data_IF_413573129593
#
_entry.id   IF_413573129593
#
_cell.length_a   1.000
_cell.length_b   1.000
_cell.length_c   1.000
_cell.angle_alpha   90.00
_cell.angle_beta   90.00
_cell.angle_gamma   90.00
#
_symmetry.space_group_name_H-M   'P 1'
#
loop_
_entity.id
_entity.type
_entity.pdbx_description
1 polymer ?
#
# COMPACT_ATOMS: atom_id res chain seq x y z
N UNK A 1 -20.55 -20.08 17.89
CA UNK A 1 -20.31 -18.45 18.71
C UNK A 1 -19.37 -17.53 18.38
N UNK A 2 -19.90 -16.70 17.18
CA UNK A 2 -18.03 -16.23 16.65
C UNK A 2 -18.37 -14.80 17.15
N UNK A 3 -16.89 -14.64 17.62
CA UNK A 3 -16.69 -13.22 18.43
C UNK A 3 -16.75 -11.78 17.35
N UNK A 4 -18.08 -10.87 17.94
CA UNK A 4 -18.39 -10.18 17.18
C UNK A 4 -17.19 -8.86 17.23
N UNK A 5 -16.90 -8.90 16.40
CA UNK A 5 -16.22 -7.65 15.44
C UNK A 5 -16.73 -6.13 15.89
N UNK A 6 -16.30 -5.38 16.91
CA UNK A 6 -16.68 -3.88 17.50
C UNK A 6 -16.54 -3.06 16.37
N UNK A 7 -17.42 -2.53 15.63
CA UNK A 7 -17.24 -1.91 14.97
C UNK A 7 -16.94 -0.61 15.80
N UNK A 8 -16.31 0.53 14.83
CA UNK A 8 -16.22 1.97 15.24
C UNK A 8 -17.18 2.65 15.14
N UNK A 9 -17.76 2.51 16.34
CA UNK A 9 -18.79 3.58 16.37
C UNK A 9 -18.40 5.08 16.46
N UNK A 10 -18.68 5.52 15.37
CA UNK A 10 -19.18 6.99 15.51
C UNK A 10 -18.33 8.31 16.09
N UNK A 11 -17.52 8.56 14.84
CA UNK A 11 -17.08 10.35 15.18
C UNK A 11 -17.84 10.81 14.23
N UNK A 12 -19.46 10.88 14.35
CA UNK A 12 -20.56 11.62 13.29
C UNK A 12 -20.59 12.69 13.35
N UNK A 13 -20.47 13.79 12.63
CA UNK A 13 -20.67 15.21 12.49
C UNK A 13 -21.75 15.40 13.02
N UNK A 14 -21.75 16.48 14.10
CA UNK A 14 -22.38 17.09 14.55
C UNK A 14 -21.67 18.47 14.77
N UNK A 15 -21.98 19.29 13.55
CA UNK A 15 -20.90 20.89 13.54
C UNK A 15 -21.71 21.76 12.57
N UNK A 16 -23.43 22.13 12.71
CA UNK A 16 -23.41 23.09 12.42
C UNK A 16 -24.40 24.32 12.80
N UNK A 17 -24.05 23.95 14.44
CA UNK A 17 -24.75 24.54 15.96
C UNK A 17 -24.04 25.91 16.16
N UNK A 18 -25.07 26.34 16.30
CA UNK A 18 -25.01 28.17 16.76
C UNK A 18 -24.49 28.35 17.99
N UNK A 19 -23.00 28.51 17.76
CA UNK A 19 -22.15 28.89 19.39
C UNK A 19 -20.90 28.92 19.38
N UNK A 20 -20.17 29.82 20.36
CA UNK A 20 -18.93 30.16 19.64
C UNK A 20 -17.53 28.95 19.80
N UNK A 21 -18.06 27.99 19.10
CA UNK A 21 -16.45 26.69 18.71
C UNK A 21 -15.92 27.18 17.31
N UNK A 22 -14.20 26.86 17.63
CA UNK A 22 -13.60 27.23 16.21
C UNK A 22 -13.84 26.42 14.85
N UNK A 23 -14.65 27.42 14.13
CA UNK A 23 -15.45 26.46 12.63
C UNK A 23 -14.26 25.94 12.38
N UNK A 24 -14.25 24.72 11.93
CA UNK A 24 -13.52 24.19 10.72
C UNK A 24 -13.87 24.72 9.40
N UNK A 25 -12.74 25.02 8.73
CA UNK A 25 -13.03 26.02 7.64
C UNK A 25 -12.52 25.20 6.56
N UNK A 26 -12.05 23.53 6.59
CA UNK A 26 -11.31 23.06 5.82
C UNK A 26 -10.95 21.11 6.70
N UNK A 27 -11.21 20.34 6.01
CA UNK A 27 -11.74 19.17 6.47
C UNK A 27 -10.44 18.14 5.68
N UNK A 28 -9.32 17.72 6.09
CA UNK A 28 -8.43 16.57 5.66
C UNK A 28 -8.50 15.41 5.78
N UNK A 29 -9.14 14.49 4.89
CA UNK A 29 -8.96 12.99 6.31
C UNK A 29 -7.17 12.20 5.68
N UNK A 30 -6.92 11.69 6.54
CA UNK A 30 -5.47 10.69 5.90
C UNK A 30 -6.28 9.84 6.56
N UNK A 31 -5.98 9.07 5.51
CA UNK A 31 -6.76 7.93 5.46
C UNK A 31 -6.08 6.72 4.81
N UNK A 32 -5.94 5.76 5.24
CA UNK A 32 -5.32 4.26 5.03
C UNK A 32 -5.99 3.25 4.88
N UNK A 33 -7.59 3.34 4.49
CA UNK A 33 -8.93 2.21 4.15
C UNK A 33 -8.29 1.56 2.58
N UNK A 34 -7.67 2.73 1.71
CA UNK A 34 -7.67 2.30 0.22
C UNK A 34 -8.48 2.80 -0.75
N UNK A 35 -8.24 3.32 -1.73
CA UNK A 35 -8.28 4.51 -2.82
C UNK A 35 -10.08 3.80 -2.77
N UNK A 36 -10.38 2.96 -3.52
CA UNK A 36 -12.01 2.70 -3.28
C UNK A 36 -12.65 2.67 -2.31
N UNK A 37 -12.20 2.40 -1.38
CA UNK A 37 -13.34 2.73 0.45
C UNK A 37 -13.05 3.92 0.35
N UNK A 38 -12.06 4.48 0.14
CA UNK A 38 -12.22 6.16 0.42
C UNK A 38 -12.73 7.41 -0.65
N UNK A 39 -12.98 6.53 -2.12
CA UNK A 39 -13.75 6.94 -2.51
C UNK A 39 -15.28 6.74 -2.76
N UNK A 40 -15.87 5.89 -2.31
CA UNK A 40 -17.05 5.19 -1.58
C UNK A 40 -17.43 5.91 -0.50
N UNK A 41 -16.07 6.26 0.45
CA UNK A 41 -16.57 7.52 1.68
C UNK A 41 -16.66 8.88 0.99
N UNK A 42 -16.24 9.30 0.52
CA UNK A 42 -16.44 10.51 0.14
C UNK A 42 -17.57 10.89 -0.63
N UNK A 43 -18.50 10.00 -1.15
CA UNK A 43 -19.81 10.26 -1.64
C UNK A 43 -20.32 10.04 -0.91
N UNK A 44 -20.13 9.17 0.48
CA UNK A 44 -21.12 9.35 2.24
C UNK A 44 -20.83 10.41 2.67
N UNK A 45 -19.75 10.99 2.50
CA UNK A 45 -19.60 11.88 4.15
C UNK A 45 -19.77 12.68 3.64
N UNK A 46 -20.45 13.57 3.57
CA UNK A 46 -20.34 14.99 3.19
C UNK A 46 -19.51 16.03 4.28
N UNK A 47 -18.84 17.03 3.93
CA UNK A 47 -17.74 17.92 4.09
C UNK A 47 -16.57 17.66 4.33
N UNK A 48 -16.21 16.78 3.67
CA UNK A 48 -14.84 16.17 4.14
C UNK A 48 -14.13 17.26 2.18
N UNK A 49 -12.89 18.01 2.73
CA UNK A 49 -12.79 18.75 1.66
C UNK A 49 -11.57 17.82 0.41
N UNK A 50 -10.69 17.44 1.32
CA UNK A 50 -9.35 16.36 1.06
C UNK A 50 -9.21 15.43 1.80
N UNK A 51 -9.13 14.05 0.74
CA UNK A 51 -8.56 12.71 1.17
C UNK A 51 -7.00 12.32 0.71
N UNK A 52 -6.77 12.36 1.63
CA UNK A 52 -5.15 11.55 1.08
C UNK A 52 -4.75 10.27 1.64
N UNK A 53 -4.64 9.54 0.61
CA UNK A 53 -5.43 7.91 0.47
C UNK A 53 -4.07 7.39 0.38
N UNK A 54 -4.03 6.32 1.44
CA UNK A 54 -2.70 4.86 1.44
C UNK A 54 -3.46 3.64 1.49
N UNK A 55 -2.72 3.01 1.35
CA UNK A 55 -3.07 1.12 1.26
C UNK A 55 -2.78 0.68 -0.04
N UNK A 56 -3.81 1.10 -0.81
CA UNK A 56 -3.42 0.16 -2.50
C UNK A 56 -2.51 0.83 -3.42
N UNK A 57 -1.64 1.75 -2.65
CA UNK A 57 -0.59 2.08 -3.82
C UNK A 57 -0.60 2.62 -4.82
N UNK A 58 -2.06 3.51 -4.77
CA UNK A 58 -2.28 4.37 -5.85
C UNK A 58 -1.43 5.57 -6.21
N UNK A 59 -0.89 6.19 -7.54
CA UNK A 59 -0.42 7.02 -7.70
C UNK A 59 -0.83 7.76 -8.68
N UNK A 60 -1.73 9.12 -8.46
CA UNK A 60 -2.39 9.58 -9.54
C UNK A 60 -1.91 10.81 -10.01
N UNK A 61 -1.72 10.97 -10.66
CA UNK A 61 -0.72 12.29 -11.42
C UNK A 61 -1.56 13.64 -11.20
N UNK A 62 -3.04 13.73 -11.26
CA UNK A 62 -4.08 14.39 -10.77
C UNK A 62 -4.89 13.97 -9.40
N UNK A 63 -5.68 14.99 -8.82
CA UNK A 63 -6.78 14.39 -7.92
C UNK A 63 -7.83 13.70 -8.81
N UNK A 64 -8.53 13.26 -7.91
CA UNK A 64 -9.85 12.10 -8.53
C UNK A 64 -11.00 13.04 -7.35
N UNK A 65 -12.11 13.76 -8.13
CA UNK A 65 -12.95 14.35 -7.94
C UNK A 65 -14.56 13.43 -7.47
N UNK A 66 -14.63 13.58 -5.98
CA UNK A 66 -15.96 12.76 -5.66
C UNK A 66 -17.01 13.75 -4.93
N UNK A 67 -17.70 14.71 -6.13
CA UNK A 67 -18.58 15.67 -6.14
C UNK A 67 -17.76 16.97 -5.61
N UNK A 68 -17.62 17.42 -4.38
CA UNK A 68 -16.58 18.61 -3.94
C UNK A 68 -15.00 18.03 -3.26
N UNK A 69 -15.09 16.61 -2.75
CA UNK A 69 -13.97 15.96 -1.98
C UNK A 69 -12.79 15.49 -2.91
N UNK A 70 -11.51 15.80 -3.03
CA UNK A 70 -10.44 15.68 -4.00
C UNK A 70 -10.06 14.05 -2.87
N UNK A 71 -9.61 13.44 -3.71
CA UNK A 71 -8.83 12.21 -3.58
C UNK A 71 -7.30 12.04 -4.37
N UNK A 72 -6.49 11.66 -3.12
CA UNK A 72 -4.83 12.30 -3.57
C UNK A 72 -4.09 10.77 -2.90
N UNK A 73 -3.50 10.40 -4.03
CA UNK A 73 -2.78 9.15 -3.98
C UNK A 73 -1.06 9.49 -4.48
N UNK A 74 -0.47 9.06 -3.32
CA UNK A 74 1.17 9.58 -3.51
C UNK A 74 1.86 8.00 -3.96
N UNK A 75 1.47 7.19 -4.42
CA UNK A 75 2.11 5.63 -4.88
C UNK A 75 2.54 5.24 -3.16
N UNK A 76 3.85 4.26 -3.42
CA UNK A 76 4.30 4.12 -2.30
C UNK A 76 5.85 4.12 -2.72
N UNK A 77 6.86 3.25 -1.68
CA UNK A 77 8.11 3.25 -1.32
C UNK A 77 8.54 4.33 -1.48
N UNK A 78 8.37 5.62 -1.29
CA UNK A 78 8.92 7.28 -1.30
C UNK A 78 9.40 7.41 -3.36
N UNK A 79 8.99 6.65 -4.22
CA UNK A 79 8.99 6.95 -5.09
C UNK A 79 8.25 8.64 -5.30
N UNK A 80 7.19 8.60 -4.68
CA UNK A 80 6.94 10.34 -5.04
C UNK A 80 6.24 10.77 -3.55
N UNK A 81 6.17 12.04 -3.89
CA UNK A 81 6.33 12.85 -2.84
C UNK A 81 4.83 13.98 -3.80
N UNK A 82 3.75 14.10 -2.99
CA UNK A 82 2.32 14.57 -4.06
C UNK A 82 2.80 16.15 -2.59
N UNK A 83 2.65 17.69 -3.73
CA UNK A 83 2.59 18.83 -3.21
C UNK A 83 0.89 18.96 -3.56
N UNK A 84 -0.17 19.59 -2.25
CA UNK A 84 -1.05 19.95 -2.50
C UNK A 84 -1.14 21.41 -2.08
N UNK A 85 -1.19 22.38 -3.19
CA UNK A 85 -1.68 24.08 -2.40
C UNK A 85 -3.17 24.58 -2.85
N UNK A 86 -3.75 24.52 -1.68
CA UNK A 86 -4.91 24.88 -1.60
C UNK A 86 -5.46 26.53 -1.19
N UNK A 87 -5.92 26.73 -1.94
CA UNK A 87 -6.56 28.58 -1.67
C UNK A 87 -8.26 28.31 -0.73
N UNK A 88 -8.07 29.05 0.86
CA UNK A 88 -9.08 28.43 1.54
C UNK A 88 -9.38 30.10 2.00
N UNK A 89 -10.85 30.60 1.32
CA UNK A 89 -11.40 31.95 1.51
C UNK A 89 -12.73 31.52 1.92
N UNK A 90 -13.02 32.66 3.28
CA UNK A 90 -14.20 32.67 3.61
C UNK A 90 -14.43 30.99 4.11
N UNK A 91 -13.62 30.39 4.34
CA UNK A 91 -14.20 29.27 4.73
C UNK A 91 -14.51 28.13 3.64
N UNK A 92 -14.17 28.24 2.99
CA UNK A 92 -14.84 27.68 1.16
C UNK A 92 -13.08 27.51 0.99
N UNK A 93 -12.91 26.14 -0.03
CA UNK A 93 -11.99 26.20 -1.48
C UNK A 93 -12.31 26.54 -2.68
N UNK A 94 -11.30 27.80 -2.29
CA UNK A 94 -12.16 28.55 -3.96
C UNK A 94 -11.06 27.72 -4.96
N UNK A 95 -10.04 27.21 -5.13
CA UNK A 95 -9.05 26.18 -5.83
C UNK A 95 -7.97 25.22 -5.06
N UNK A 96 -7.27 24.87 -5.93
CA UNK A 96 -6.58 23.83 -5.50
C UNK A 96 -4.83 24.28 -6.79
N UNK A 97 -4.02 23.29 -6.24
CA UNK A 97 -2.45 23.32 -7.09
C UNK A 97 -1.89 21.85 -6.94
N UNK A 98 -2.09 21.15 -7.90
CA UNK A 98 -1.40 19.65 -7.48
C UNK A 98 -0.44 19.39 -8.12
N UNK A 99 0.58 18.66 -7.61
CA UNK A 99 1.30 18.00 -8.12
C UNK A 99 1.96 16.87 -7.33
N UNK A 100 2.12 15.79 -8.19
CA UNK A 100 2.70 14.39 -8.23
C UNK A 100 4.07 14.57 -8.13
N UNK A 101 5.46 15.13 -7.62
CA UNK A 101 6.62 14.55 -7.21
C UNK A 101 7.14 13.85 -7.41
N UNK A 102 8.08 13.40 -8.72
CA UNK A 102 8.86 11.78 -8.77
C UNK A 102 10.06 12.27 -7.86
N UNK A 103 10.67 11.33 -6.89
CA UNK A 103 11.83 11.13 -6.07
C UNK A 103 12.68 10.32 -7.23
N UNK A 104 13.89 11.35 -7.84
CA UNK A 104 14.92 10.66 -8.15
C UNK A 104 16.07 10.86 -7.29
N UNK A 105 16.27 9.87 -7.03
CA UNK A 105 17.87 9.56 -6.11
C UNK A 105 19.20 10.56 -6.41
N UNK A 106 18.99 9.77 -7.76
CA UNK A 106 20.60 10.32 -9.03
C UNK A 106 20.55 12.00 -8.69
N UNK A 107 19.23 12.94 -9.12
CA UNK A 107 19.01 14.01 -9.25
C UNK A 107 18.90 14.77 -7.78
N UNK A 108 18.47 14.59 -7.30
CA UNK A 108 18.37 15.05 -5.60
C UNK A 108 19.39 14.72 -4.74
N UNK A 109 20.19 15.68 -4.11
CA UNK A 109 21.42 16.13 -2.94
C UNK A 109 20.28 15.21 -1.62
N UNK A 110 20.50 14.08 -1.42
CA UNK A 110 20.54 13.62 0.00
C UNK A 110 20.37 14.69 0.90
N UNK A 111 19.58 15.11 2.14
CA UNK A 111 19.96 15.68 3.60
C UNK A 111 21.14 15.13 4.57
N UNK A 112 22.14 15.68 4.22
CA UNK A 112 23.41 15.11 4.95
C UNK A 112 23.21 14.83 6.67
N UNK A 113 22.54 15.04 7.32
CA UNK A 113 21.99 14.81 8.37
C UNK A 113 20.78 13.91 8.76
N UNK A 114 20.39 13.52 7.69
CA UNK A 114 19.41 11.90 7.61
C UNK A 114 20.52 11.26 6.92
N UNK A 115 21.19 11.73 6.28
CA UNK A 115 22.09 10.54 5.17
C UNK A 115 23.10 9.60 6.58
N UNK A 116 23.41 10.18 6.94
CA UNK A 116 24.58 10.69 8.27
C UNK A 116 23.74 9.30 9.25
N UNK A 117 22.45 9.59 9.55
CA UNK A 117 21.50 8.44 10.62
C UNK A 117 20.99 7.46 10.23
N UNK A 118 21.03 7.26 8.59
CA UNK A 118 20.76 5.95 7.92
C UNK A 118 21.65 5.54 7.85
N UNK A 119 22.85 6.18 7.65
CA UNK A 119 24.43 4.93 7.27
C UNK A 119 24.55 4.55 8.93
N UNK A 120 24.29 5.46 10.30
CA UNK A 120 24.77 4.89 11.28
C UNK A 120 23.90 3.47 11.65
N UNK A 121 22.71 3.90 11.86
CA UNK A 121 21.52 2.96 11.96
C UNK A 121 22.00 1.57 11.05
N UNK A 122 22.27 1.14 9.66
CA UNK A 122 22.32 0.42 8.60
C UNK A 122 23.87 -0.23 9.05
N UNK A 123 24.72 0.24 9.89
CA UNK A 123 26.52 0.09 9.49
C UNK A 123 26.30 -1.25 10.72
N UNK A 124 25.44 -1.67 12.02
CA UNK A 124 25.89 -2.90 12.02
C UNK A 124 24.86 -3.91 10.90
N UNK A 125 24.11 -3.86 10.17
CA UNK A 125 23.86 -4.95 9.69
C UNK A 125 24.08 -4.58 8.15
N UNK A 126 25.10 -3.96 7.77
CA UNK A 126 25.43 -3.76 6.32
C UNK A 126 26.13 -5.23 6.01
N UNK A 127 26.99 -5.83 6.06
CA UNK A 127 27.24 -6.96 5.60
C UNK A 127 26.44 -8.31 5.49
N UNK A 128 25.43 -8.21 6.15
CA UNK A 128 24.21 -8.92 5.73
C UNK A 128 23.12 -8.71 5.07
N UNK A 129 22.66 -7.42 5.09
CA UNK A 129 21.95 -6.65 4.21
C UNK A 129 22.26 -6.45 2.56
N UNK A 130 23.94 -6.14 2.15
CA UNK A 130 24.52 -6.39 0.88
C UNK A 130 25.22 -7.77 0.70
N UNK A 131 24.80 -9.10 1.37
CA UNK A 131 25.02 -10.25 1.41
C UNK A 131 24.15 -10.17 -0.41
N UNK A 132 25.23 -10.53 -1.51
CA UNK A 132 24.46 -11.12 -2.56
C UNK A 132 24.09 -12.86 -3.15
N UNK A 133 22.85 -12.92 -2.39
CA UNK A 133 22.15 -14.33 -3.12
C UNK A 133 22.28 -15.12 -4.00
N UNK A 134 21.84 -14.08 -5.38
CA UNK A 134 22.36 -14.43 -6.70
C UNK A 134 21.77 -13.13 -7.79
N UNK A 135 21.89 -13.26 -9.36
CA UNK A 135 21.75 -12.72 -9.99
C UNK A 135 20.46 -13.10 -11.06
N UNK A 136 19.48 -11.70 -11.05
CA UNK A 136 18.39 -12.15 -11.68
C UNK A 136 18.70 -11.94 -13.20
N UNK A 137 18.55 -13.13 -13.80
CA UNK A 137 18.55 -12.43 -15.51
C UNK A 137 17.39 -12.03 -16.14
N UNK A 138 16.16 -11.81 -15.59
CA UNK A 138 14.69 -11.37 -15.59
C UNK A 138 14.43 -10.10 -14.74
N UNK A 139 13.24 -9.56 -15.22
CA UNK A 139 12.58 -8.29 -14.19
C UNK A 139 12.06 -8.95 -13.20
N UNK A 140 12.58 -9.13 -11.83
CA UNK A 140 11.66 -9.01 -10.98
C UNK A 140 10.97 -7.97 -9.68
N UNK A 141 9.33 -8.15 -10.01
CA UNK A 141 8.69 -7.46 -9.94
C UNK A 141 7.32 -7.79 -8.73
N UNK A 142 6.90 -7.31 -7.63
CA UNK A 142 6.02 -7.28 -7.14
C UNK A 142 4.49 -7.14 -6.97
N UNK A 143 4.04 -6.57 -7.73
CA UNK A 143 2.54 -5.74 -7.79
C UNK A 143 1.80 -6.54 -9.10
N UNK A 144 1.47 -7.29 -8.85
CA UNK A 144 0.07 -7.47 -9.80
C UNK A 144 -0.78 -7.95 -9.36
N UNK A 145 -2.39 -8.00 -9.78
CA UNK A 145 -3.16 -9.07 -9.57
C UNK A 145 -3.64 -10.31 -9.11
N UNK A 146 -2.67 -10.88 -10.10
CA UNK A 146 -2.74 -12.12 -10.52
C UNK A 146 -1.27 -12.80 -10.10
N UNK A 147 -0.09 -12.21 -10.45
CA UNK A 147 0.85 -12.71 -10.13
C UNK A 147 2.31 -11.26 -10.35
N UNK A 148 3.65 -11.82 -9.62
CA UNK A 148 4.18 -11.40 -9.71
C UNK A 148 5.87 -12.07 -9.72
N UNK A 149 6.76 -11.54 -10.68
CA UNK A 149 8.19 -12.43 -11.03
C UNK A 149 8.77 -13.14 -9.70
N UNK A 150 8.29 -12.31 -8.63
CA UNK A 150 8.91 -12.07 -7.25
C UNK A 150 8.29 -13.28 -6.74
N UNK A 151 6.98 -13.15 -6.46
CA UNK A 151 6.02 -14.68 -6.21
C UNK A 151 6.69 -15.60 -6.97
N UNK A 152 6.83 -16.09 -8.65
CA UNK A 152 6.84 -17.20 -8.76
C UNK A 152 8.62 -17.80 -8.03
N UNK A 153 9.30 -16.97 -7.89
CA UNK A 153 10.74 -17.27 -7.24
C UNK A 153 10.39 -17.97 -6.20
N UNK A 154 10.22 -16.94 -5.15
CA UNK A 154 9.51 -17.65 -3.85
C UNK A 154 8.61 -18.85 -3.47
N UNK A 155 7.71 -18.90 -4.51
CA UNK A 155 6.79 -19.86 -4.72
C UNK A 155 7.85 -21.28 -5.23
N UNK A 156 8.49 -20.70 -5.93
CA UNK A 156 9.04 -22.19 -6.72
C UNK A 156 10.61 -22.52 -6.02
N UNK A 157 10.91 -21.98 -4.85
CA UNK A 157 12.26 -22.15 -3.79
C UNK A 157 11.14 -23.07 -2.90
N UNK A 158 9.93 -22.22 -2.24
CA UNK A 158 9.02 -23.18 -1.17
C UNK A 158 8.64 -24.47 -1.51
N UNK A 159 7.99 -24.46 -2.98
CA UNK A 159 7.92 -26.07 -3.46
C UNK A 159 8.85 -26.83 -3.88
N UNK A 160 10.22 -26.61 -3.77
CA UNK A 160 11.60 -27.22 -3.56
C UNK A 160 11.83 -27.68 -2.57
N UNK A 161 12.38 -26.95 -1.44
CA UNK A 161 12.69 -26.57 -0.06
C UNK A 161 11.55 -27.32 0.65
N UNK A 162 10.69 -27.44 0.59
CA UNK A 162 9.33 -27.88 1.19
C UNK A 162 8.80 -29.34 0.44
N UNK A 163 9.21 -29.70 -0.34
CA UNK A 163 8.50 -30.60 -1.03
C UNK A 163 6.91 -31.05 -1.32
N UNK A 164 6.13 -29.66 -1.96
CA UNK A 164 5.45 -29.04 -1.70
C UNK A 164 4.50 -29.46 -3.29
N UNK A 165 3.48 -29.52 -3.45
CA UNK A 165 2.83 -29.77 -4.57
C UNK A 165 2.37 -28.27 -5.48
N UNK A 166 2.26 -27.12 -4.33
CA UNK A 166 1.34 -26.03 -4.32
C UNK A 166 2.15 -25.01 -3.36
N UNK A 167 2.24 -24.04 -3.88
CA UNK A 167 2.63 -22.80 -3.41
C UNK A 167 1.93 -21.62 -3.24
N UNK A 168 1.41 -20.99 -2.28
CA UNK A 168 0.48 -19.97 -2.24
C UNK A 168 1.59 -18.36 -1.67
N UNK A 169 1.49 -17.63 -2.54
CA UNK A 169 2.31 -16.24 -2.04
C UNK A 169 0.91 -15.20 -1.19
N UNK A 170 1.27 -14.51 -0.17
CA UNK A 170 0.48 -13.76 0.21
C UNK A 170 0.60 -12.92 -1.05
N UNK A 171 -0.64 -12.09 -1.44
CA UNK A 171 -0.87 -10.98 -2.31
C UNK A 171 -0.34 -9.27 -1.65
N UNK A 172 0.73 -9.33 -0.73
CA UNK A 172 1.29 -7.97 -0.37
C UNK A 172 1.89 -7.03 -1.75
N UNK A 173 1.58 -5.70 -1.57
CA UNK A 173 1.75 -4.44 -2.39
C UNK A 173 3.36 -4.06 -2.56
N UNK A 174 3.71 -4.56 -1.34
CA UNK A 174 5.02 -3.63 -0.95
C UNK A 174 6.04 -4.80 -1.43
N UNK A 175 7.52 -4.15 -2.08
CA UNK A 175 8.44 -4.91 -3.02
C UNK A 175 8.88 -3.99 -3.88
N UNK A 176 9.88 -3.36 -3.91
CA UNK A 176 11.05 -2.74 -5.29
C UNK A 176 10.79 -4.08 -6.29
N UNK A 177 11.41 -3.38 -7.45
CA UNK A 177 11.72 -4.58 -8.82
C UNK A 177 13.33 -4.81 -8.40
N UNK A 178 13.83 -5.52 -9.07
CA UNK A 178 14.94 -5.77 -9.49
C UNK A 178 15.34 -6.01 -11.23
N UNK A 179 15.84 -4.99 -11.75
CA UNK A 179 15.90 -5.31 -13.45
C UNK A 179 17.07 -6.38 -13.57
N UNK A 180 17.11 -7.03 -14.95
CA UNK A 180 17.83 -8.30 -15.61
C UNK A 180 19.37 -7.80 -15.07
N UNK A 181 20.15 -8.35 -14.29
CA UNK A 181 21.65 -8.46 -14.84
C UNK A 181 21.57 -8.04 -13.08
N UNK A 182 20.71 -7.35 -12.32
CA UNK A 182 21.24 -6.78 -10.97
C UNK A 182 21.41 -7.88 -9.87
N UNK A 183 22.31 -7.88 -9.04
CA UNK A 183 21.99 -9.09 -7.69
C UNK A 183 21.13 -8.85 -6.66
N UNK A 184 20.58 -9.87 -6.50
CA UNK A 184 20.02 -10.67 -5.94
C UNK A 184 20.31 -10.44 -4.58
N UNK A 185 19.72 -9.45 -3.46
CA UNK A 185 20.76 -9.21 -2.23
C UNK A 185 19.67 -9.57 -1.08
N UNK A 186 20.52 -10.08 0.18
CA UNK A 186 19.57 -10.33 1.42
C UNK A 186 18.37 -9.37 1.64
N UNK A 187 18.80 -7.67 1.29
CA UNK A 187 18.37 -6.30 1.62
C UNK A 187 16.67 -6.83 1.02
N UNK A 188 17.40 -7.09 -0.75
CA UNK A 188 15.52 -7.86 -1.25
C UNK A 188 14.55 -8.64 -0.89
N UNK A 189 16.04 -10.01 -0.43
CA UNK A 189 14.39 -10.62 -0.05
C UNK A 189 14.14 -10.12 1.36
N UNK A 190 14.09 -9.50 2.25
CA UNK A 190 13.67 -9.02 3.52
C UNK A 190 12.68 -7.83 2.78
N UNK A 191 12.62 -6.87 1.89
CA UNK A 191 12.05 -5.93 1.26
C UNK A 191 11.14 -7.03 0.05
N UNK A 192 11.43 -8.28 -0.06
CA UNK A 192 9.93 -9.08 -0.42
C UNK A 192 9.16 -9.54 0.46
N UNK A 193 9.60 -10.29 1.76
CA UNK A 193 9.25 -11.00 2.40
C UNK A 193 9.36 -10.50 4.30
N UNK A 194 9.30 -9.27 4.31
CA UNK A 194 9.63 -8.67 5.61
C UNK A 194 7.97 -8.84 6.95
N UNK A 195 7.91 -9.77 7.16
CA UNK A 195 6.30 -9.93 8.07
C UNK A 195 7.54 -10.14 9.06
N UNK A 196 6.41 -9.49 10.44
CA UNK A 196 7.06 -10.34 11.90
C UNK A 196 6.50 -11.85 12.15
N UNK A 197 5.92 -12.51 11.31
CA UNK A 197 5.64 -13.33 11.37
C UNK A 197 5.89 -14.32 9.69
N UNK A 198 7.10 -14.58 9.64
CA UNK A 198 8.00 -15.01 8.45
C UNK A 198 7.88 -16.76 8.17
N UNK A 199 7.42 -17.60 9.13
CA UNK A 199 7.44 -18.38 8.95
C UNK A 199 6.69 -19.38 7.95
N UNK A 200 7.26 -20.11 6.72
CA UNK A 200 6.18 -20.81 5.96
C UNK A 200 6.01 -22.28 6.53
N UNK A 201 4.85 -22.47 6.37
CA UNK A 201 3.49 -23.48 6.52
C UNK A 201 3.81 -24.68 5.41
N UNK A 202 4.35 -25.90 5.65
CA UNK A 202 3.48 -26.93 4.35
C UNK A 202 2.19 -27.69 5.33
N UNK A 203 1.54 -28.11 4.55
CA UNK A 203 0.19 -28.62 5.06
C UNK A 203 -1.04 -29.19 4.28
N UNK A 204 -1.35 -30.33 4.53
CA UNK A 204 -1.91 -31.08 3.27
C UNK A 204 -3.59 -30.61 3.59
N UNK A 205 -4.21 -30.03 2.23
CA UNK A 205 -5.20 -29.59 1.19
C UNK A 205 -5.84 -30.04 0.51
N UNK A 206 -7.30 -30.35 0.67
CA UNK A 206 -7.88 -31.08 -0.51
C UNK A 206 -8.07 -29.98 -2.11
N UNK A 207 -8.75 -30.42 -2.56
CA UNK A 207 -8.78 -29.50 -4.11
C UNK A 207 -9.99 -28.85 -3.60
N UNK A 208 -10.72 -29.04 -3.07
CA UNK A 208 -12.08 -28.43 -2.49
C UNK A 208 -11.93 -27.15 -1.62
N UNK A 209 -10.63 -27.39 -0.84
CA UNK A 209 -10.44 -26.67 0.29
C UNK A 209 -9.63 -25.28 -0.16
N UNK A 210 -8.75 -25.87 -1.43
CA UNK A 210 -8.17 -24.82 -2.56
C UNK A 210 -8.74 -24.35 -3.00
N UNK A 211 -9.71 -24.56 -3.78
CA UNK A 211 -11.40 -24.05 -4.08
C UNK A 211 -11.61 -22.75 -3.79
N UNK A 212 -12.14 -23.49 -2.70
CA UNK A 212 -12.44 -22.10 -1.78
C UNK A 212 -11.86 -21.14 -1.37
N UNK A 213 -10.19 -21.26 -1.00
CA UNK A 213 -9.66 -20.41 -0.78
C UNK A 213 -9.90 -18.98 -1.59
N UNK A 214 -9.04 -19.35 -2.87
CA UNK A 214 -9.63 -19.10 -4.32
C UNK A 214 -10.62 -18.22 -4.64
N UNK A 215 -11.73 -18.69 -4.45
CA UNK A 215 -12.92 -18.31 -4.70
C UNK A 215 -13.53 -17.26 -3.39
N UNK A 216 -12.83 -17.17 -2.01
CA UNK A 216 -12.91 -16.07 -1.16
C UNK A 216 -12.13 -15.16 -1.29
N UNK A 217 -10.89 -15.45 -1.80
CA UNK A 217 -9.74 -14.24 -2.53
C UNK A 217 -10.57 -13.49 -3.61
N UNK A 218 -10.79 -14.22 -4.33
CA UNK A 218 -11.56 -13.34 -5.12
C UNK A 218 -12.82 -12.88 -5.22
N UNK A 219 -13.64 -12.83 -4.52
CA UNK A 219 -14.97 -12.94 -3.52
C UNK A 219 -14.62 -11.26 -3.01
N UNK A 220 -13.09 -11.25 -2.23
CA UNK A 220 -12.82 -10.14 -1.50
C UNK A 220 -12.18 -8.94 -2.61
N UNK A 221 -11.37 -9.48 -3.63
CA UNK A 221 -10.21 -8.49 -4.21
C UNK A 221 -11.67 -7.94 -5.53
N UNK A 222 -12.52 -8.98 -6.08
CA UNK A 222 -13.29 -8.33 -7.26
C UNK A 222 -14.87 -7.95 -6.79
N UNK A 223 -14.94 -7.82 -5.06
CA UNK A 223 -16.36 -7.37 -5.01
C UNK A 223 -16.44 -6.07 -5.29
N UNK A 224 -18.23 -5.78 -6.01
CA UNK A 224 -17.95 -4.93 -6.75
C UNK A 224 -18.73 -3.51 -5.33
N UNK A 225 -18.48 -3.92 -4.19
CA UNK A 225 -18.86 -2.93 -3.34
C UNK A 225 -17.52 -3.04 -2.49
N UNK A 226 -16.57 -1.75 -2.77
CA UNK A 226 -15.51 -1.44 -2.70
C UNK A 226 -15.35 -1.86 -0.82
N UNK A 227 -16.33 -1.60 -0.11
CA UNK A 227 -16.74 -1.72 1.55
C UNK A 227 -16.21 -3.33 1.73
N UNK A 228 -16.66 -4.04 1.48
CA UNK A 228 -15.99 -5.45 1.53
C UNK A 228 -14.45 -6.00 1.08
N UNK A 229 -14.11 -5.28 0.09
CA UNK A 229 -12.52 -4.89 -0.31
C UNK A 229 -11.55 -4.73 1.40
N UNK A 230 -10.63 -5.32 1.06
CA UNK A 230 -9.91 -5.50 2.46
C UNK A 230 -8.21 -5.54 1.78
N UNK A 231 -8.25 -4.99 0.26
CA UNK A 231 -6.55 -4.56 -0.50
C UNK A 231 -5.87 -5.82 -0.21
N UNK A 232 -4.75 -5.88 -1.67
CA UNK A 232 -4.23 -6.85 -1.58
C UNK A 232 -4.20 -7.17 -2.87
N UNK A 233 -3.55 -8.51 -3.59
CA UNK A 233 -3.24 -8.78 -4.68
C UNK A 233 -3.66 -10.82 -4.65
N UNK A 234 -3.95 -11.34 -5.83
CA UNK A 234 -4.33 -13.02 -5.89
C UNK A 234 -2.84 -12.94 -6.26
N UNK A 235 -1.85 -13.76 -5.43
CA UNK A 235 -0.80 -14.75 -5.59
C UNK A 235 -0.93 -16.34 -5.76
N UNK A 236 -0.19 -17.06 -6.63
CA UNK A 236 -0.23 -18.08 -6.76
C UNK A 236 1.43 -18.25 -6.61
#
# INVERSE_FOLDING_TARGET
PRPQLRRPRGAHGRGRGRGSRRRCRLVVVLSHNGFDVDRKMAANVPGIDVILTGHTHDALPEPVLVGKTMLIASGSNGKFVTRLDLDVQNGQLMGFRHKLIPIFADVIAPDADMATLIDAERAPYKAELEEVLGTTDSLLYRRGNFNGTWDDLICNALIEEREADIALSPGFRWGPSLLPGEPITREDLFNATSMSYPNAYRSEMTGEMLHIILEDVADNLFNPDPYYQHGGDMKL
#
